data_IF_272381695255
#
_entry.id   IF_272381695255
#
_cell.length_a   1.000
_cell.length_b   1.000
_cell.length_c   1.000
_cell.angle_alpha   90.00
_cell.angle_beta   90.00
_cell.angle_gamma   90.00
#
_symmetry.space_group_name_H-M   'P 1'
#
loop_
_entity.id
_entity.type
_entity.pdbx_description
1 polymer ?
#
# COMPACT_ATOMS: atom_id res chain seq x y z
N UNK A 1 20.34 -3.92 5.68
CA UNK A 1 19.83 -5.08 4.21
C UNK A 1 18.90 -3.82 3.59
N UNK A 2 18.86 -3.80 2.22
CA UNK A 2 17.85 -3.64 1.25
C UNK A 2 16.94 -5.06 1.00
N UNK A 3 15.50 -4.49 1.10
CA UNK A 3 14.75 -5.49 1.43
C UNK A 3 14.27 -5.30 -0.30
N UNK A 4 14.08 -7.09 -0.50
CA UNK A 4 13.97 -7.23 -2.34
C UNK A 4 12.43 -6.58 -2.34
N UNK A 5 12.49 -5.10 -3.30
CA UNK A 5 10.84 -4.84 -3.46
C UNK A 5 9.93 -5.90 -3.83
N UNK A 6 10.12 -6.95 -4.73
CA UNK A 6 9.19 -7.62 -5.31
C UNK A 6 8.94 -9.01 -3.94
N UNK A 7 9.85 -9.35 -3.49
CA UNK A 7 9.46 -10.38 -2.50
C UNK A 7 8.53 -9.74 -1.29
N UNK A 8 8.76 -8.91 -1.29
CA UNK A 8 8.00 -7.79 -0.21
C UNK A 8 6.72 -7.61 -0.95
N UNK A 9 6.45 -7.37 -1.56
CA UNK A 9 5.00 -7.30 -2.39
C UNK A 9 4.35 -8.74 -2.31
N UNK A 10 4.81 -9.73 -2.71
CA UNK A 10 4.30 -10.78 -2.44
C UNK A 10 4.05 -11.32 -1.18
N UNK A 11 4.87 -11.25 -0.36
CA UNK A 11 5.06 -11.22 0.92
C UNK A 11 3.61 -10.38 1.64
N UNK A 12 2.79 -9.48 0.98
CA UNK A 12 1.90 -8.54 1.82
C UNK A 12 1.01 -8.66 0.34
N UNK A 13 0.58 -10.14 -0.47
CA UNK A 13 -0.67 -10.27 -0.86
C UNK A 13 -1.54 -10.74 -0.35
N UNK A 14 -2.54 -9.92 -0.37
CA UNK A 14 -4.27 -10.09 0.71
C UNK A 14 -4.22 -9.60 1.91
N UNK A 15 -2.85 -8.67 1.82
CA UNK A 15 -2.88 -7.50 3.39
C UNK A 15 -4.05 -6.96 3.72
N UNK A 16 -4.69 -6.65 4.52
CA UNK A 16 -5.64 -5.46 5.00
C UNK A 16 -5.09 -4.36 5.54
N UNK A 17 -5.18 -3.04 4.75
CA UNK A 17 -4.47 -2.32 5.44
C UNK A 17 -5.39 -1.36 6.84
N UNK A 18 -5.13 -1.54 8.01
CA UNK A 18 -5.38 -1.35 9.28
C UNK A 18 -5.37 -0.11 9.84
N UNK A 19 -4.33 0.81 9.23
CA UNK A 19 -3.92 2.17 10.01
C UNK A 19 -2.71 2.64 8.85
N UNK A 20 -2.83 3.91 8.39
CA UNK A 20 -1.93 4.64 8.05
C UNK A 20 -1.75 5.88 9.28
N UNK A 21 0.10 6.18 9.64
CA UNK A 21 0.36 7.30 10.40
C UNK A 21 1.52 8.30 9.58
N UNK A 22 1.45 9.03 9.68
CA UNK A 22 2.32 10.29 9.30
C UNK A 22 3.01 10.29 10.56
N UNK A 23 4.56 10.42 9.42
CA UNK A 23 5.75 11.18 10.89
C UNK A 23 5.95 12.47 10.20
N UNK A 24 6.71 13.21 11.27
CA UNK A 24 7.32 14.39 10.29
C UNK A 24 8.16 14.10 9.41
N UNK A 25 9.05 12.68 9.37
CA UNK A 25 9.97 12.19 8.61
C UNK A 25 9.30 11.16 7.34
N UNK A 26 8.17 10.94 8.20
CA UNK A 26 8.27 9.26 7.15
C UNK A 26 6.49 9.29 6.97
N UNK A 27 5.97 7.85 6.47
CA UNK A 27 4.79 7.39 7.10
C UNK A 27 4.72 6.01 7.09
N UNK A 28 4.00 5.45 8.03
CA UNK A 28 3.94 4.22 8.72
C UNK A 28 2.24 3.31 8.21
N UNK A 29 2.49 2.13 7.57
CA UNK A 29 1.34 1.74 7.02
C UNK A 29 1.47 0.33 7.86
N UNK A 30 0.32 -0.28 8.94
CA UNK A 30 0.10 -1.23 9.51
C UNK A 30 -0.91 -2.43 8.54
N UNK A 31 -0.38 -3.49 8.44
CA UNK A 31 -1.12 -4.53 7.44
C UNK A 31 -1.25 -5.96 8.51
N UNK A 32 -2.63 -5.91 8.60
CA UNK A 32 -3.06 -6.99 8.80
C UNK A 32 -3.07 -8.29 7.86
N UNK A 33 -1.94 -9.51 7.67
CA UNK A 33 -1.56 -10.20 6.63
C UNK A 33 -2.91 -11.51 7.30
N UNK A 34 -3.07 -12.28 6.18
CA UNK A 34 -4.49 -13.60 6.58
C UNK A 34 -3.85 -14.57 6.90
N UNK A 35 -1.99 -14.30 7.27
CA UNK A 35 -1.16 -15.42 7.26
C UNK A 35 -1.39 -15.61 8.77
N UNK A 36 -0.93 -17.33 9.26
CA UNK A 36 -0.81 -18.31 10.40
C UNK A 36 0.26 -18.42 10.27
N UNK A 37 0.92 -18.77 11.22
CA UNK A 37 2.08 -19.59 12.22
C UNK A 37 1.26 -21.13 11.46
N UNK A 38 2.48 -21.69 11.43
CA UNK A 38 2.17 -23.47 11.08
C UNK A 38 1.22 -23.98 11.87
N UNK A 39 1.61 -23.44 13.61
CA UNK A 39 0.46 -23.86 14.30
C UNK A 39 -1.34 -23.38 14.37
N UNK A 40 -0.91 -22.81 13.20
CA UNK A 40 -2.21 -21.70 13.27
C UNK A 40 -2.61 -20.64 13.97
N UNK A 41 -1.67 -20.17 14.38
CA UNK A 41 -1.63 -19.10 15.09
C UNK A 41 -1.88 -17.55 14.34
N UNK A 42 -2.26 -16.98 14.65
CA UNK A 42 -1.92 -15.60 13.81
C UNK A 42 -0.60 -14.94 13.43
N UNK A 43 -0.70 -14.05 12.94
CA UNK A 43 1.31 -13.51 12.92
C UNK A 43 1.13 -12.41 13.01
N UNK A 44 1.85 -11.43 13.49
CA UNK A 44 1.63 -10.21 14.21
C UNK A 44 1.32 -9.08 13.40
N UNK A 45 1.11 -8.02 13.04
CA UNK A 45 0.44 -7.44 11.88
C UNK A 45 1.60 -6.50 11.25
N UNK A 46 2.16 -6.88 9.75
CA UNK A 46 3.39 -6.13 9.49
C UNK A 46 2.89 -4.32 9.51
N UNK A 47 4.22 -3.92 10.00
CA UNK A 47 4.43 -2.39 9.86
C UNK A 47 5.44 -1.88 8.67
N UNK A 48 5.03 -1.43 7.44
CA UNK A 48 5.77 -0.68 6.54
C UNK A 48 6.27 0.51 7.20
N UNK A 49 7.16 0.86 6.98
CA UNK A 49 7.89 2.33 7.17
C UNK A 49 8.41 2.67 6.42
N UNK A 50 8.00 3.88 5.67
CA UNK A 50 8.64 4.44 4.32
C UNK A 50 9.10 6.04 5.07
N UNK A 51 10.19 6.33 4.78
CA UNK A 51 11.23 7.44 5.20
C UNK A 51 11.33 8.00 4.35
N UNK A 52 11.65 9.30 4.59
CA UNK A 52 11.84 10.69 3.40
C UNK A 52 10.97 10.65 2.28
N UNK A 53 9.46 10.42 2.92
CA UNK A 53 8.73 10.73 1.99
C UNK A 53 8.75 11.90 1.29
N UNK A 54 8.92 11.96 -0.32
CA UNK A 54 8.79 13.09 -1.04
C UNK A 54 7.70 13.18 -2.17
N UNK A 55 7.06 12.51 -1.86
CA UNK A 55 5.66 12.48 -3.00
C UNK A 55 4.54 11.18 -2.72
N UNK A 56 3.38 11.80 -2.70
CA UNK A 56 2.03 11.59 -2.33
C UNK A 56 1.26 11.62 -3.46
N UNK A 57 0.50 11.00 -4.10
CA UNK A 57 -0.34 10.58 -5.23
C UNK A 57 -1.94 9.76 -4.64
N UNK A 58 -2.98 10.69 -5.35
CA UNK A 58 -3.61 9.57 -5.18
C UNK A 58 -5.09 9.35 -6.26
N UNK A 59 -5.50 8.34 -7.06
CA UNK A 59 -6.43 8.18 -8.22
C UNK A 59 -7.61 7.22 -7.22
N UNK A 60 -8.63 7.54 -8.13
CA UNK A 60 -9.92 7.36 -8.06
C UNK A 60 -10.74 6.63 -9.51
N UNK A 61 -10.99 5.37 -9.54
CA UNK A 61 -11.38 4.79 -10.69
C UNK A 61 -12.84 4.17 -10.04
N UNK A 62 -13.59 3.98 -11.50
CA UNK A 62 -15.28 4.34 -10.74
C UNK A 62 -15.78 3.58 -11.55
N UNK A 63 -15.50 2.14 -11.56
CA UNK A 63 -15.93 1.02 -12.62
C UNK A 63 -17.26 0.72 -12.36
N UNK A 64 -17.73 1.20 -11.19
CA UNK A 64 -19.28 0.85 -10.71
C UNK A 64 -20.17 2.05 -11.18
N UNK A 65 -21.55 1.25 -11.55
CA UNK A 65 -22.26 2.30 -12.61
C UNK A 65 -22.76 3.81 -12.05
N UNK A 66 -22.72 3.91 -11.00
CA UNK A 66 -23.56 5.45 -10.29
C UNK A 66 -22.39 6.18 -10.04
N UNK A 67 -20.92 6.28 -9.95
CA UNK A 67 -20.32 6.94 -9.60
C UNK A 67 -19.12 7.45 -10.74
N UNK A 68 -19.21 8.77 -10.81
CA UNK A 68 -17.85 9.28 -12.15
C UNK A 68 -17.11 9.93 -11.51
N UNK A 69 -15.86 9.44 -11.39
CA UNK A 69 -14.71 9.86 -10.35
C UNK A 69 -14.65 11.48 -10.89
N UNK A 70 -14.63 12.49 -11.81
CA UNK A 70 -15.16 13.66 -11.55
C UNK A 70 -15.88 14.12 -10.59
N UNK A 71 -16.84 13.31 -10.00
CA UNK A 71 -17.86 13.94 -8.96
C UNK A 71 -17.32 13.73 -7.94
N UNK A 72 -16.03 12.95 -7.33
CA UNK A 72 -14.85 12.46 -6.42
C UNK A 72 -14.53 14.53 -6.26
N UNK A 73 -14.96 15.01 -5.33
CA UNK A 73 -14.17 16.34 -4.96
C UNK A 73 -13.25 15.83 -4.09
N UNK A 74 -12.04 15.72 -4.57
CA UNK A 74 -10.86 15.45 -2.92
C UNK A 74 -11.08 16.90 -2.22
N UNK A 75 -11.18 16.92 -1.11
CA UNK A 75 -11.74 18.25 -0.01
C UNK A 75 -10.35 19.03 -0.12
N UNK A 76 -10.41 20.47 -1.07
CA UNK A 76 -9.68 21.48 -1.13
C UNK A 76 -8.54 21.62 0.36
N UNK A 77 -7.61 21.91 0.05
CA UNK A 77 -6.30 21.87 0.90
C UNK A 77 -6.03 20.56 1.51
N UNK A 78 -6.43 19.06 1.41
CA UNK A 78 -6.05 17.78 2.07
C UNK A 78 -4.53 17.77 2.16
N UNK A 79 -4.28 18.02 2.81
CA UNK A 79 -2.51 17.69 3.43
C UNK A 79 -1.79 15.97 2.99
N UNK A 80 -0.72 15.99 2.79
CA UNK A 80 0.28 14.83 2.78
C UNK A 80 -0.42 13.67 4.37
N UNK A 81 -0.96 14.38 5.27
CA UNK A 81 -1.23 14.02 6.84
C UNK A 81 -2.64 13.64 6.56
N UNK A 82 -3.61 13.97 5.68
CA UNK A 82 -5.05 14.08 5.91
C UNK A 82 -5.24 13.19 4.63
N UNK A 83 -4.08 12.00 4.67
CA UNK A 83 -4.29 10.96 3.90
C UNK A 83 -5.42 10.57 3.32
N UNK A 84 -6.20 10.49 2.11
CA UNK A 84 -7.44 10.50 1.76
C UNK A 84 -7.77 9.37 2.04
N UNK A 85 -9.54 9.47 2.78
CA UNK A 85 -10.33 8.59 3.66
C UNK A 85 -10.02 7.26 2.87
N UNK A 86 -9.29 6.72 3.43
CA UNK A 86 -8.61 5.40 2.86
C UNK A 86 -9.20 3.88 3.34
N UNK A 87 -10.00 2.97 2.28
CA UNK A 87 -10.89 2.29 3.12
C UNK A 87 -10.02 1.06 4.06
N UNK A 88 -9.76 1.44 5.58
CA UNK A 88 -9.53 0.95 6.20
C UNK A 88 -10.17 -0.12 6.55
N UNK A 89 -9.71 -1.48 6.81
CA UNK A 89 -9.67 -3.26 7.34
C UNK A 89 -10.40 -3.23 5.48
N UNK A 90 -10.13 -3.16 4.47
CA UNK A 90 -9.92 -3.42 3.55
C UNK A 90 -8.90 -3.66 3.07
N UNK A 91 -8.81 -5.15 2.22
CA UNK A 91 -7.86 -5.70 1.42
C UNK A 91 -6.88 -4.64 0.37
N UNK A 92 -5.74 -4.79 0.14
CA UNK A 92 -4.98 -3.92 -0.50
C UNK A 92 -4.28 -4.91 -1.44
N UNK A 93 -4.04 -4.87 -2.47
CA UNK A 93 -2.59 -4.97 -3.52
C UNK A 93 -1.39 -4.07 -3.40
N UNK A 94 -0.30 -4.21 -2.72
CA UNK A 94 0.76 -3.58 -2.85
C UNK A 94 1.74 -4.22 -3.67
N UNK A 95 2.22 -2.72 -4.58
CA UNK A 95 3.77 -2.74 -5.24
C UNK A 95 4.81 -2.29 -4.71
N UNK A 96 5.81 -2.72 -4.93
CA UNK A 96 7.08 -1.84 -4.32
C UNK A 96 8.19 -1.90 -5.74
N UNK A 97 8.11 -0.36 -5.85
CA UNK A 97 9.00 -0.26 -7.30
C UNK A 97 8.35 -1.15 -8.20
N UNK A 98 7.53 -1.04 -9.14
CA UNK A 98 7.53 -1.83 -10.18
C UNK A 98 7.23 -1.39 -10.97
N UNK A 99 7.50 -1.94 -12.24
CA UNK A 99 8.66 -1.91 -13.60
C UNK A 99 7.48 -1.15 -14.26
N UNK A 100 6.07 -1.21 -14.14
CA UNK A 100 4.45 -0.69 -14.69
C UNK A 100 4.30 0.53 -13.61
N UNK A 101 4.91 1.06 -12.93
CA UNK A 101 4.31 2.32 -11.85
C UNK A 101 4.14 3.20 -12.71
N UNK A 102 4.97 3.87 -13.77
CA UNK A 102 4.80 5.04 -14.32
C UNK A 102 4.24 4.74 -15.59
N UNK A 103 3.60 3.67 -16.21
CA UNK A 103 2.18 3.75 -17.16
C UNK A 103 1.38 3.40 -16.27
N UNK A 104 0.91 2.74 -15.22
CA UNK A 104 -0.31 2.70 -14.30
C UNK A 104 -0.77 4.47 -14.03
N UNK A 105 0.69 5.12 -13.47
CA UNK A 105 0.39 6.27 -13.15
C UNK A 105 -0.27 7.26 -14.16
N UNK A 106 0.33 7.48 -15.46
CA UNK A 106 -0.06 7.81 -16.61
C UNK A 106 -1.38 7.42 -17.02
N UNK A 107 -1.81 6.16 -16.91
CA UNK A 107 -2.75 5.34 -17.22
C UNK A 107 -4.14 5.77 -16.49
N UNK A 108 -4.12 6.32 -15.31
CA UNK A 108 -4.54 6.79 -14.23
C UNK A 108 -5.91 7.40 -14.34
N UNK A 109 -6.91 7.68 -14.49
CA UNK A 109 -8.25 8.47 -14.83
C UNK A 109 -8.03 9.83 -14.38
N UNK A 110 -7.62 10.35 -12.95
CA UNK A 110 -7.38 11.59 -12.23
C UNK A 110 -6.16 11.15 -11.23
N UNK A 111 -5.51 11.75 -10.99
CA UNK A 111 -4.36 11.97 -10.30
C UNK A 111 -3.97 13.15 -9.63
N UNK A 112 -4.12 13.13 -7.89
CA UNK A 112 -4.36 14.41 -7.36
C UNK A 112 -2.98 14.15 -6.53
N UNK A 113 -2.44 15.18 -7.05
CA UNK A 113 -0.69 15.06 -5.57
C UNK A 113 -1.54 15.66 -4.78
N UNK A 114 -1.05 14.98 -3.31
CA UNK A 114 -1.25 15.86 -1.85
C UNK A 114 -0.13 16.32 -1.29
N UNK A 115 1.14 15.81 -2.29
CA UNK A 115 2.51 16.30 -2.07
C UNK A 115 3.62 15.62 -3.02
N UNK A 116 4.47 16.72 -3.07
CA UNK A 116 5.80 16.55 -4.04
C UNK A 116 4.96 16.99 -5.74
N UNK A 117 5.52 15.91 -6.72
CA UNK A 117 4.85 15.83 -7.92
C UNK A 117 5.85 14.33 -8.36
N UNK A 118 5.32 14.19 -10.05
CA UNK A 118 5.74 13.07 -10.95
C UNK A 118 7.26 12.98 -10.39
N UNK A 119 8.30 14.56 -10.88
CA UNK A 119 9.51 13.96 -10.61
C UNK A 119 10.02 14.08 -9.59
N UNK A 120 9.75 14.29 -8.20
CA UNK A 120 9.88 14.12 -7.03
C UNK A 120 9.04 12.84 -6.54
N UNK A 121 8.58 12.23 -7.27
CA UNK A 121 8.14 10.87 -7.52
C UNK A 121 9.53 9.66 -8.19
N UNK A 122 9.41 10.32 -9.43
CA UNK A 122 10.41 9.39 -9.73
C UNK A 122 11.74 9.61 -9.56
N UNK A 123 12.13 10.52 -8.64
CA UNK A 123 13.43 10.69 -7.77
C UNK A 123 13.46 9.86 -6.47
N UNK A 124 12.48 8.92 -6.42
CA UNK A 124 12.50 8.42 -4.72
C UNK A 124 13.30 6.90 -5.12
N UNK A 125 14.00 6.47 -4.20
CA UNK A 125 14.39 5.35 -4.10
C UNK A 125 13.55 4.28 -4.02
N UNK A 126 12.48 4.32 -3.01
CA UNK A 126 11.19 3.55 -3.10
C UNK A 126 9.87 4.12 -3.59
N UNK A 127 9.26 3.41 -4.27
CA UNK A 127 7.64 4.10 -4.78
C UNK A 127 7.42 2.61 -4.67
N UNK A 128 5.88 3.19 -4.15
CA UNK A 128 5.24 2.10 -3.54
C UNK A 128 3.48 2.64 -4.09
N UNK A 129 3.05 1.42 -4.64
CA UNK A 129 1.44 1.37 -4.77
C UNK A 129 0.91 1.02 -3.69
N UNK A 130 -0.05 1.31 -3.77
CA UNK A 130 -1.54 0.51 -2.99
C UNK A 130 -2.39 0.36 -3.57
N UNK A 131 -3.24 -0.33 -3.73
CA UNK A 131 -4.57 -0.52 -4.46
C UNK A 131 -6.08 -1.12 -3.34
N UNK A 132 -6.64 -0.43 -3.51
CA UNK A 132 -8.08 -1.10 -2.63
C UNK A 132 -8.72 -1.37 -3.84
N UNK A 133 -9.05 -2.68 -3.74
CA UNK A 133 -10.67 -3.24 -4.32
C UNK A 133 -11.51 -2.43 -4.51
N UNK A 134 -12.81 -1.93 -5.69
CA UNK A 134 -13.59 -1.45 -5.61
C UNK A 134 -14.62 -2.14 -4.91
N UNK A 135 -14.67 -3.26 -4.07
CA UNK A 135 -15.77 -3.60 -3.63
C UNK A 135 -15.70 -3.30 -1.63
N UNK A 136 -14.71 -2.97 -1.61
CA UNK A 136 -14.23 -2.55 -0.39
C UNK A 136 -13.73 -1.00 0.11
N UNK A 137 -14.11 -0.15 -1.33
CA UNK A 137 -13.55 0.96 -1.53
C UNK A 137 -14.25 2.26 -1.41
N UNK A 138 -13.90 3.12 -0.98
CA UNK A 138 -14.65 4.93 -0.74
C UNK A 138 -16.17 4.71 -1.68
N UNK A 139 -17.16 4.74 -1.84
CA UNK A 139 -18.37 5.48 -2.64
C UNK A 139 -18.27 3.98 -3.49
N UNK A 140 -17.73 2.83 -3.16
CA UNK A 140 -17.90 1.65 -4.55
C UNK A 140 -16.78 1.81 -6.05
N UNK A 141 -15.60 2.98 -5.39
CA UNK A 141 -14.82 3.87 -6.62
C UNK A 141 -13.24 2.74 -6.04
N UNK A 142 -12.44 2.48 -6.89
CA UNK A 142 -11.20 1.87 -6.99
C UNK A 142 -10.51 2.78 -6.36
N UNK A 143 -9.31 2.68 -5.51
CA UNK A 143 -8.36 3.86 -4.58
C UNK A 143 -7.24 3.65 -4.68
N UNK A 144 -6.44 4.17 -5.70
CA UNK A 144 -4.95 4.14 -6.08
C UNK A 144 -3.98 4.90 -5.16
N UNK A 145 -3.23 4.55 -4.33
CA UNK A 145 -2.15 5.47 -3.99
C UNK A 145 -0.39 5.28 -4.05
N UNK A 146 -0.28 6.33 -4.52
CA UNK A 146 1.64 6.51 -4.93
C UNK A 146 2.28 7.54 -4.13
N UNK A 147 3.32 6.24 -3.56
CA UNK A 147 3.99 6.64 -2.82
C UNK A 147 5.73 6.97 -2.68
N UNK A 148 6.05 7.73 -3.03
CA UNK A 148 7.75 8.36 -3.12
C UNK A 148 8.50 8.48 -1.96
N UNK A 149 9.43 7.61 -1.83
CA UNK A 149 10.29 7.82 -0.29
C UNK A 149 11.70 7.22 -0.84
N UNK A 150 12.55 7.72 0.23
CA UNK A 150 13.95 7.52 0.72
C UNK A 150 14.31 6.12 0.84
N UNK A 151 13.64 5.26 1.04
CA UNK A 151 13.85 4.37 2.28
C UNK A 151 12.88 3.66 2.38
N UNK A 152 12.40 2.08 2.79
CA UNK A 152 11.38 1.19 3.63
C UNK A 152 12.08 0.57 4.35
N UNK A 153 11.51 0.27 5.23
CA UNK A 153 11.33 -0.50 6.49
C UNK A 153 10.66 -1.47 6.76
N UNK A 154 10.55 -2.65 7.00
CA UNK A 154 9.21 -3.74 7.14
C UNK A 154 9.69 -4.46 8.65
N UNK A 155 8.69 -3.98 9.64
CA UNK A 155 8.36 -4.86 10.86
C UNK A 155 7.11 -6.03 11.16
N UNK A 156 7.86 -6.91 11.97
CA UNK A 156 6.65 -7.59 12.52
C UNK A 156 6.82 -7.94 13.86
N UNK A 157 5.49 -7.87 14.69
CA UNK A 157 5.89 -7.68 16.27
C UNK A 157 7.07 -7.31 17.34
N UNK A 158 7.25 -5.89 16.51
CA UNK A 158 8.36 -4.87 16.76
C UNK A 158 9.71 -5.90 16.34
N UNK A 159 10.30 -6.28 15.80
CA UNK A 159 11.22 -6.68 15.15
C UNK A 159 11.47 -7.24 13.89
N UNK A 160 12.52 -6.66 13.11
CA UNK A 160 12.67 -6.42 11.54
C UNK A 160 11.84 -7.38 11.02
N UNK A 161 11.43 -7.22 9.88
CA UNK A 161 10.71 -8.66 8.70
C UNK A 161 11.75 -8.86 8.02
N UNK A 162 11.97 -10.48 8.74
CA UNK A 162 12.79 -11.24 8.44
C UNK A 162 12.32 -12.42 6.93
N UNK A 163 12.34 -11.96 5.84
CA UNK A 163 11.55 -12.15 4.66
C UNK A 163 11.93 -13.44 4.11
N UNK A 164 12.57 -14.32 4.55
CA UNK A 164 12.76 -15.68 3.99
C UNK A 164 12.00 -16.76 5.42
N UNK A 165 12.08 -16.12 7.00
CA UNK A 165 11.18 -16.99 7.45
C UNK A 165 9.36 -16.86 6.61
N UNK A 166 9.27 -15.48 6.64
CA UNK A 166 8.03 -14.99 5.99
C UNK A 166 7.45 -15.91 4.73
N UNK A 167 8.43 -15.94 4.19
CA UNK A 167 8.18 -16.77 2.87
C UNK A 167 8.48 -18.58 2.90
N UNK A 168 8.70 -19.00 4.08
CA UNK A 168 8.36 -20.50 4.03
C UNK A 168 7.28 -20.37 5.12
N UNK A 169 6.61 -19.47 5.91
CA UNK A 169 5.60 -19.16 6.14
C UNK A 169 4.53 -19.29 5.15
N UNK A 170 4.64 -18.29 4.60
CA UNK A 170 3.78 -18.86 2.88
C UNK A 170 3.40 -19.47 2.88
N UNK A 171 5.06 -20.24 2.43
CA UNK A 171 4.80 -21.61 1.24
C UNK A 171 3.96 -22.84 2.42
N UNK A 172 4.10 -22.75 3.34
CA UNK A 172 3.48 -23.71 4.57
C UNK A 172 1.71 -23.41 4.56
N UNK A 173 1.66 -22.49 4.83
CA UNK A 173 0.55 -21.94 4.69
C UNK A 173 -0.52 -22.41 3.40
N UNK A 174 0.24 -21.84 2.48
CA UNK A 174 -0.50 -22.07 0.69
C UNK A 174 -0.57 -24.17 0.67
N UNK A 175 0.53 -24.83 0.97
CA UNK A 175 0.56 -26.10 1.31
C UNK A 175 -0.70 -26.65 1.69
N UNK A 176 -1.16 -25.74 2.53
CA UNK A 176 -2.09 -26.52 3.44
C UNK A 176 -3.60 -25.98 3.50
N UNK A 177 -3.55 -24.86 2.48
CA UNK A 177 -4.64 -24.51 2.33
C UNK A 177 -5.72 -25.61 0.96
N UNK A 178 -6.72 -25.91 1.77
CA UNK A 178 -7.51 -26.24 1.16
C UNK A 178 -8.82 -25.69 1.25
N UNK A 179 -9.44 -25.04 0.49
CA UNK A 179 -10.94 -24.54 -0.06
C UNK A 179 -11.85 -25.47 0.52
#
# INVERSE_FOLDING_TARGET
MSLDPTQLGALLTDATLREVRRAPTGLTLWLDCPRRSPAGAPLPPVQLNLMGVAAVAVSYDGALVDARPSQVAVPEGARVGDVVPWPLGAEVAIQLNSVHEDEDLALAPQVDWQGGDLAAYRACKVRLRLRAPERAAWRGLAVDAWLGAGAVTARSGGEPLDLARWQREHDAWWLHWAE
#
